data_IF_288671091765
#
_entry.id   IF_288671091765
#
_cell.length_a   1.000
_cell.length_b   1.000
_cell.length_c   1.000
_cell.angle_alpha   90.00
_cell.angle_beta   90.00
_cell.angle_gamma   90.00
#
_symmetry.space_group_name_H-M   'P 1'
#
loop_
_entity.id
_entity.type
_entity.pdbx_description
1 polymer ?
#
# COMPACT_ATOMS: atom_id res chain seq x y z
N UNK A 1 61.30 1.11 -44.03
CA UNK A 1 60.37 1.87 -43.81
C UNK A 1 58.92 1.43 -43.72
N UNK A 2 59.25 0.11 -43.09
CA UNK A 2 57.39 -0.55 -42.92
C UNK A 2 57.02 -0.84 -41.15
N UNK A 3 58.45 -0.31 -40.49
CA UNK A 3 57.48 -0.74 -39.29
C UNK A 3 57.32 0.19 -38.49
N UNK A 4 57.59 1.46 -38.94
CA UNK A 4 56.85 2.39 -38.05
C UNK A 4 55.71 2.80 -37.99
N UNK A 5 54.76 2.41 -39.67
CA UNK A 5 53.55 2.38 -39.81
C UNK A 5 52.87 1.36 -39.14
N UNK A 6 52.80 0.39 -39.03
CA UNK A 6 52.41 -0.88 -38.45
C UNK A 6 52.53 -0.11 -36.24
N UNK A 7 52.78 0.21 -36.01
CA UNK A 7 53.50 0.52 -34.27
C UNK A 7 51.88 1.37 -34.33
N UNK A 8 52.34 2.51 -35.05
CA UNK A 8 51.54 3.49 -35.48
C UNK A 8 49.73 3.26 -35.19
N UNK A 9 49.56 2.15 -35.97
CA UNK A 9 48.18 1.75 -36.10
C UNK A 9 47.54 1.10 -35.16
N UNK A 10 48.41 0.12 -34.01
CA UNK A 10 48.40 -0.62 -32.88
C UNK A 10 47.98 0.52 -32.05
N UNK A 11 48.69 2.09 -31.96
CA UNK A 11 48.53 2.75 -30.71
C UNK A 11 47.39 3.39 -31.20
N UNK A 12 47.03 3.77 -32.11
CA UNK A 12 45.63 4.41 -32.40
C UNK A 12 44.37 3.35 -32.42
N UNK A 13 44.52 1.88 -32.61
CA UNK A 13 43.64 1.08 -32.04
C UNK A 13 43.39 0.70 -30.90
N UNK A 14 44.57 0.75 -29.84
CA UNK A 14 44.71 0.72 -28.29
C UNK A 14 44.14 1.82 -27.73
N UNK A 15 44.00 3.29 -28.59
CA UNK A 15 43.48 4.11 -27.77
C UNK A 15 42.24 4.45 -27.88
N UNK A 16 41.64 4.30 -29.40
CA UNK A 16 40.05 3.48 -29.37
C UNK A 16 39.28 2.79 -28.50
N UNK A 17 39.83 1.32 -28.25
CA UNK A 17 39.22 0.66 -27.45
C UNK A 17 39.71 1.14 -25.77
N UNK A 18 40.77 2.08 -25.50
CA UNK A 18 40.76 2.65 -24.08
C UNK A 18 39.47 3.78 -23.86
N UNK A 19 39.34 5.01 -25.11
CA UNK A 19 37.99 5.65 -25.06
C UNK A 19 36.63 4.80 -25.19
N UNK A 20 36.83 4.08 -25.80
CA UNK A 20 35.14 3.37 -26.08
C UNK A 20 34.91 2.61 -24.03
N UNK A 21 35.84 2.16 -23.54
CA UNK A 21 35.71 0.91 -22.17
C UNK A 21 35.53 2.48 -21.17
N UNK A 22 36.00 3.54 -21.42
CA UNK A 22 36.35 4.70 -20.12
C UNK A 22 34.72 5.37 -20.78
N UNK A 23 34.56 5.72 -21.95
CA UNK A 23 32.83 6.23 -22.40
C UNK A 23 31.44 5.13 -21.63
N UNK A 24 32.05 3.45 -21.93
CA UNK A 24 31.01 2.80 -21.31
C UNK A 24 30.94 2.69 -19.87
N UNK A 25 32.05 2.95 -18.99
CA UNK A 25 32.39 3.18 -17.39
C UNK A 25 31.60 4.41 -17.09
N UNK A 26 31.43 5.44 -17.58
CA UNK A 26 30.54 6.77 -17.09
C UNK A 26 29.47 6.38 -18.30
N UNK A 27 29.07 5.81 -18.92
CA UNK A 27 27.53 5.36 -18.78
C UNK A 27 26.72 4.49 -18.13
N UNK A 28 27.74 3.91 -17.35
CA UNK A 28 27.52 2.78 -16.17
C UNK A 28 26.88 3.58 -15.05
N UNK A 29 28.23 4.84 -14.63
CA UNK A 29 28.16 5.38 -13.55
C UNK A 29 26.76 6.29 -13.21
N UNK A 30 26.14 6.56 -14.46
CA UNK A 30 24.85 7.43 -14.64
C UNK A 30 23.27 6.84 -14.54
N UNK A 31 23.56 5.54 -14.37
CA UNK A 31 22.31 4.69 -14.07
C UNK A 31 22.10 4.64 -12.76
N UNK A 32 20.71 5.88 -12.44
CA UNK A 32 20.52 5.69 -11.59
C UNK A 32 20.66 6.25 -10.36
N UNK A 33 20.52 7.76 -10.16
CA UNK A 33 20.26 7.87 -8.69
C UNK A 33 19.38 7.48 -8.20
N UNK A 34 17.88 7.30 -8.58
CA UNK A 34 16.37 6.93 -7.95
C UNK A 34 16.89 5.59 -7.36
N UNK A 35 17.24 4.77 -8.10
CA UNK A 35 16.95 3.50 -7.03
C UNK A 35 18.23 3.68 -5.71
N UNK A 36 18.77 4.60 -5.85
CA UNK A 36 19.47 4.50 -4.69
C UNK A 36 18.59 5.25 -3.26
N UNK A 37 18.31 6.10 -4.08
CA UNK A 37 17.05 6.77 -3.19
C UNK A 37 15.72 6.46 -2.67
N UNK A 38 15.54 5.71 -3.19
CA UNK A 38 14.37 4.58 -2.84
C UNK A 38 14.93 4.18 -1.59
N UNK A 39 15.85 3.13 -1.27
CA UNK A 39 15.91 2.44 0.00
C UNK A 39 16.41 3.14 0.79
N UNK A 40 15.99 4.46 1.55
CA UNK A 40 16.22 5.39 2.29
C UNK A 40 14.72 6.61 2.85
N UNK A 41 13.79 6.54 1.70
CA UNK A 41 12.67 7.06 2.35
C UNK A 41 11.81 5.98 3.39
N UNK A 42 11.12 6.93 3.68
CA UNK A 42 10.34 6.16 5.20
C UNK A 42 9.50 5.05 4.20
N UNK A 43 8.73 4.15 4.95
CA UNK A 43 7.51 2.93 4.21
C UNK A 43 6.30 3.75 3.74
N UNK A 44 6.06 4.51 4.61
CA UNK A 44 4.48 5.67 4.01
C UNK A 44 5.11 5.79 2.81
N UNK A 45 5.85 6.59 2.58
CA UNK A 45 6.54 7.84 1.61
C UNK A 45 6.58 7.28 0.38
N UNK A 46 6.98 5.86 0.62
CA UNK A 46 7.21 4.94 -1.07
C UNK A 46 5.96 4.44 -1.05
N UNK A 47 4.93 4.02 -0.34
CA UNK A 47 3.68 3.62 -0.22
C UNK A 47 2.95 5.07 -0.86
N UNK A 48 2.88 6.30 -0.41
CA UNK A 48 2.30 7.42 -1.12
C UNK A 48 2.55 7.37 -2.83
N UNK A 49 3.86 6.92 -2.64
CA UNK A 49 4.31 7.43 -4.33
C UNK A 49 3.77 6.45 -5.33
N UNK A 50 3.58 5.46 -4.47
CA UNK A 50 3.20 4.31 -5.28
C UNK A 50 1.75 5.00 -5.47
N UNK A 51 1.24 4.83 -4.38
CA UNK A 51 -0.81 4.96 -4.83
C UNK A 51 -0.74 6.58 -5.69
N UNK A 52 0.42 7.38 -5.19
CA UNK A 52 0.14 8.43 -6.99
C UNK A 52 0.48 8.06 -8.40
N UNK A 53 0.79 7.03 -8.87
CA UNK A 53 1.45 6.58 -9.71
C UNK A 53 0.26 6.17 -10.54
N UNK A 54 1.08 6.42 -11.77
CA UNK A 54 0.01 5.54 -12.76
C UNK A 54 -0.02 4.64 -13.00
N UNK A 55 0.52 3.95 -12.34
CA UNK A 55 1.14 2.15 -12.48
C UNK A 55 0.15 1.81 -11.43
N UNK A 56 -0.20 2.45 -10.10
CA UNK A 56 -1.46 1.88 -9.34
C UNK A 56 -2.66 2.33 -9.49
N UNK A 57 -3.22 3.48 -10.66
CA UNK A 57 -4.49 3.90 -10.91
C UNK A 57 -4.87 2.93 -12.14
N UNK A 58 -3.92 2.42 -12.85
CA UNK A 58 -4.19 1.14 -14.05
C UNK A 58 -4.40 0.00 -13.58
N UNK A 59 -4.24 -0.50 -12.22
CA UNK A 59 -4.12 -1.50 -11.56
C UNK A 59 -5.43 -1.64 -10.52
N UNK A 60 -5.38 -0.47 -10.31
CA UNK A 60 -7.12 0.12 -9.52
C UNK A 60 -8.26 0.16 -10.07
N UNK A 61 -7.89 0.49 -11.72
CA UNK A 61 -9.25 0.86 -12.87
C UNK A 61 -9.34 -0.62 -13.11
N UNK A 62 -8.58 -1.65 -13.46
CA UNK A 62 -8.47 -3.33 -13.91
C UNK A 62 -9.18 -4.34 -12.64
N UNK A 63 -8.81 -3.85 -11.26
CA UNK A 63 -9.48 -4.27 -10.33
C UNK A 63 -11.56 -3.66 -10.27
N UNK A 64 -11.37 -2.64 -10.26
CA UNK A 64 -12.50 -2.16 -10.69
C UNK A 64 -13.40 -2.96 -11.37
N UNK A 65 -13.24 -3.12 -12.77
CA UNK A 65 -13.89 -3.70 -13.69
C UNK A 65 -14.02 -5.10 -13.37
N UNK A 66 -13.16 -5.44 -12.65
CA UNK A 66 -13.98 -6.84 -12.02
C UNK A 66 -14.30 -7.24 -11.55
N UNK A 67 -14.81 -6.21 -10.35
CA UNK A 67 -15.59 -6.65 -9.28
C UNK A 67 -16.97 -5.54 -9.83
N UNK A 68 -17.13 -4.61 -10.61
CA UNK A 68 -18.57 -4.10 -11.16
C UNK A 68 -18.50 -5.03 -12.68
N UNK A 69 -18.97 -5.90 -11.99
CA UNK A 69 -19.95 -7.20 -13.01
C UNK A 69 -20.83 -5.68 -14.76
N UNK A 70 -21.48 -4.88 -14.12
CA UNK A 70 -22.24 -4.20 -14.64
C UNK A 70 -21.59 -2.82 -15.15
N UNK A 71 -20.48 -2.46 -15.94
CA UNK A 71 -20.34 -1.18 -16.71
C UNK A 71 -18.68 -0.95 -15.82
N UNK A 72 -17.60 -1.24 -17.16
CA UNK A 72 -16.60 -0.62 -16.65
C UNK A 72 -16.45 0.54 -16.65
N UNK A 73 -16.02 1.41 -16.09
CA UNK A 73 -15.53 2.76 -16.54
C UNK A 73 -14.98 3.28 -17.49
N UNK A 74 -15.72 3.65 -18.54
CA UNK A 74 -14.89 4.14 -19.39
C UNK A 74 -13.53 4.51 -19.23
N UNK A 75 -12.64 4.15 -20.52
CA UNK A 75 -10.71 4.22 -20.16
C UNK A 75 -10.49 5.81 -20.18
N UNK A 76 -11.63 7.04 -20.17
CA UNK A 76 -11.57 8.63 -20.11
C UNK A 76 -11.62 8.65 -19.12
N UNK A 77 -12.24 7.52 -17.99
CA UNK A 77 -12.87 8.13 -16.44
C UNK A 77 -11.59 8.25 -15.46
N UNK A 78 -11.18 9.46 -14.73
CA UNK A 78 -10.64 10.16 -14.10
C UNK A 78 -10.50 9.57 -12.76
N UNK A 79 -10.00 8.77 -12.12
CA UNK A 79 -9.79 8.36 -11.04
C UNK A 79 -8.25 8.98 -9.97
N UNK A 80 -8.58 9.38 -8.43
CA UNK A 80 -7.33 9.76 -7.97
C UNK A 80 -7.57 8.67 -6.63
N UNK A 81 -6.45 8.39 -6.39
CA UNK A 81 -6.14 7.61 -5.22
C UNK A 81 -5.80 8.15 -4.09
N UNK A 82 -6.27 8.67 -3.28
CA UNK A 82 -5.80 8.97 -2.05
C UNK A 82 -4.21 8.85 -0.80
N UNK A 83 -3.94 9.52 -0.06
CA UNK A 83 -3.09 8.92 0.76
C UNK A 83 -3.65 7.57 1.53
N UNK A 84 -2.35 6.73 1.56
CA UNK A 84 -2.74 5.50 1.98
C UNK A 84 -2.27 5.57 3.24
N UNK A 85 -3.23 4.57 4.30
CA UNK A 85 -3.35 5.01 5.79
C UNK A 85 -2.89 3.26 6.35
N UNK A 86 -2.00 3.07 7.85
CA UNK A 86 -2.17 1.77 7.77
C UNK A 86 -3.53 1.49 8.40
N UNK A 87 -4.05 0.07 8.34
CA UNK A 87 -5.29 -0.43 8.78
C UNK A 87 -5.08 -1.81 9.00
N UNK A 88 -5.01 -2.21 10.55
CA UNK A 88 -5.23 -3.91 11.06
C UNK A 88 -6.82 -4.15 10.91
N UNK A 89 -6.89 -5.12 10.26
CA UNK A 89 -7.76 -5.53 10.21
C UNK A 89 -7.82 -7.34 11.07
N UNK A 90 -9.24 -7.36 11.97
CA UNK A 90 -9.40 -8.31 12.66
C UNK A 90 -9.21 -9.24 11.44
N UNK A 91 -9.03 -10.81 12.20
CA UNK A 91 -8.87 -11.46 11.40
C UNK A 91 -9.22 -12.98 12.09
N UNK A 92 -10.09 -13.75 11.74
CA UNK A 92 -11.25 -14.90 12.14
C UNK A 92 -10.15 -15.83 12.00
N UNK A 93 -10.58 -17.18 12.59
CA UNK A 93 -10.59 -18.28 12.07
C UNK A 93 -12.33 -19.08 11.73
N UNK A 94 -12.22 -20.38 11.74
CA UNK A 94 -13.43 -20.82 11.24
C UNK A 94 -13.92 -20.73 12.10
N UNK A 95 -14.40 -20.92 13.49
CA UNK A 95 -15.17 -20.80 14.82
C UNK A 95 -15.75 -19.30 14.63
N UNK A 96 -14.87 -18.40 14.31
CA UNK A 96 -15.61 -17.14 14.34
C UNK A 96 -14.38 -16.17 15.98
N UNK A 97 -13.44 -17.03 16.29
CA UNK A 97 -12.54 -16.56 16.95
C UNK A 97 -11.49 -15.89 16.38
N UNK A 98 -11.16 -14.64 16.70
CA UNK A 98 -10.10 -13.46 16.55
C UNK A 98 -8.95 -14.21 16.89
N UNK A 99 -8.07 -14.42 15.69
CA UNK A 99 -6.47 -14.69 15.78
C UNK A 99 -5.73 -14.10 15.88
N UNK A 100 -5.67 -12.73 15.54
CA UNK A 100 -4.43 -11.74 15.65
C UNK A 100 -4.89 -10.66 17.04
N UNK A 101 -3.81 -9.95 17.06
CA UNK A 101 -4.22 -8.87 17.79
C UNK A 101 -3.93 -7.35 17.45
N UNK A 102 -4.19 -6.52 18.28
CA UNK A 102 -4.37 -5.48 17.45
C UNK A 102 -2.93 -4.64 17.97
N UNK A 103 -2.33 -5.40 19.14
CA UNK A 103 -0.83 -4.80 19.17
C UNK A 103 0.38 -5.04 18.54
N UNK A 104 0.10 -6.15 17.37
CA UNK A 104 1.15 -6.38 16.34
C UNK A 104 1.31 -5.69 15.64
N UNK A 105 2.82 -4.23 15.78
CA UNK A 105 2.90 -3.84 15.12
C UNK A 105 3.13 -4.00 13.66
N UNK A 106 3.34 -5.36 13.36
CA UNK A 106 3.67 -5.76 11.81
C UNK A 106 2.73 -6.13 11.30
N UNK A 107 1.24 -6.33 11.64
CA UNK A 107 -0.07 -6.78 11.28
C UNK A 107 -1.21 -5.80 11.00
N UNK A 108 -0.40 -4.60 9.91
CA UNK A 108 -1.62 -3.80 9.14
C UNK A 108 -1.32 -4.22 7.24
N UNK A 109 -2.06 -3.75 6.58
CA UNK A 109 -2.51 -3.24 5.52
C UNK A 109 -1.85 -1.90 5.30
N UNK A 110 -1.59 -1.67 3.88
CA UNK A 110 -1.30 -0.48 3.53
C UNK A 110 -3.03 -0.26 2.76
N UNK A 111 -3.64 1.18 2.80
CA UNK A 111 -5.07 1.09 2.26
C UNK A 111 -5.02 2.48 2.23
N UNK A 112 -5.83 2.68 0.99
CA UNK A 112 -5.85 4.34 0.56
C UNK A 112 -7.50 4.24 -0.28
N UNK A 113 -8.09 5.65 -0.08
CA UNK A 113 -9.33 5.96 -0.40
C UNK A 113 -9.20 5.99 -2.07
N UNK A 114 -10.08 5.85 -2.87
CA UNK A 114 -10.56 5.63 -4.33
C UNK A 114 -11.48 6.75 -4.40
N UNK A 115 -11.29 7.91 -5.16
CA UNK A 115 -12.27 8.35 -6.26
C UNK A 115 -12.11 8.37 -7.47
N UNK A 116 -13.64 8.59 -8.05
CA UNK A 116 -13.77 8.82 -9.48
C UNK A 116 -14.59 9.95 -9.39
N UNK A 117 -14.40 10.65 -10.42
CA UNK A 117 -14.60 12.16 -10.82
C UNK A 117 -15.43 13.09 -9.87
N UNK A 118 -14.23 13.06 -8.74
CA UNK A 118 -14.01 13.90 -7.31
C UNK A 118 -14.98 12.91 -6.38
N UNK A 119 -15.22 11.65 -6.31
CA UNK A 119 -16.27 10.84 -5.32
C UNK A 119 -16.16 10.01 -5.06
N UNK A 120 -15.69 9.55 -3.63
CA UNK A 120 -15.45 8.41 -2.91
C UNK A 120 -15.80 7.36 -3.18
N UNK A 121 -15.63 6.09 -4.07
CA UNK A 121 -16.08 4.82 -4.40
C UNK A 121 -15.72 3.56 -3.46
N UNK A 122 -14.63 3.94 -3.06
CA UNK A 122 -14.06 2.68 -1.86
C UNK A 122 -12.20 2.97 -2.12
N UNK A 123 -12.08 1.89 -1.72
CA UNK A 123 -10.58 1.71 -1.43
C UNK A 123 -9.51 0.67 -1.84
N UNK A 124 -8.57 0.89 -2.04
CA UNK A 124 -7.28 -0.04 -2.60
C UNK A 124 -6.35 -0.77 -1.40
N UNK A 125 -5.76 -2.07 -1.18
CA UNK A 125 -5.09 -2.20 -0.26
C UNK A 125 -3.33 -2.23 -1.36
N UNK A 126 -2.69 -1.97 -0.60
CA UNK A 126 -0.94 -2.10 -1.40
C UNK A 126 -0.35 -3.08 -0.25
N UNK A 127 -0.33 -4.06 -1.72
CA UNK A 127 1.12 -4.86 -1.18
C UNK A 127 2.62 -4.72 -1.71
N UNK A 128 3.31 -5.37 -0.45
CA UNK A 128 4.84 -5.27 -0.98
C UNK A 128 4.95 -6.87 -1.23
N UNK A 129 5.48 -7.15 -2.49
CA UNK A 129 5.20 -8.43 -3.13
C UNK A 129 6.82 -8.05 -3.89
N UNK A 130 7.95 -8.98 -2.44
CA UNK A 130 9.29 -8.66 -2.52
C UNK A 130 9.98 -7.53 -2.96
N UNK A 131 9.56 -6.33 -2.53
CA UNK A 131 9.81 -5.26 -2.87
C UNK A 131 9.59 -4.40 -4.02
N UNK A 132 8.24 -5.12 -4.83
CA UNK A 132 7.89 -4.49 -5.61
C UNK A 132 6.22 -4.23 -5.34
N UNK A 133 5.50 -3.07 -5.30
CA UNK A 133 4.81 -2.60 -4.68
C UNK A 133 3.56 -3.02 -5.98
N UNK A 134 2.50 -3.42 -5.22
CA UNK A 134 1.31 -3.88 -6.32
C UNK A 134 -0.05 -3.40 -5.59
N UNK A 135 -1.32 -2.92 -6.83
CA UNK A 135 -2.75 -2.94 -5.53
C UNK A 135 -3.35 -4.11 -5.56
N UNK A 136 -3.31 -4.78 -4.54
CA UNK A 136 -3.69 -6.16 -3.88
C UNK A 136 -5.14 -6.84 -4.31
N UNK A 137 -5.99 -5.29 -4.08
CA UNK A 137 -7.47 -5.57 -4.35
C UNK A 137 -8.13 -4.05 -4.56
N UNK A 138 -9.80 -4.04 -4.90
CA UNK A 138 -10.40 -2.65 -4.59
C UNK A 138 -11.78 -3.13 -3.54
N UNK A 139 -12.46 -2.65 -3.04
CA UNK A 139 -13.28 -2.49 -1.81
C UNK A 139 -14.39 -1.65 -2.38
N UNK A 140 -15.31 -1.72 -2.71
CA UNK A 140 -16.67 -1.04 -2.83
C UNK A 140 -16.71 -0.20 -1.50
N UNK A 141 -16.27 -0.38 -0.26
CA UNK A 141 -16.64 0.12 1.27
C UNK A 141 -16.16 1.58 1.49
N UNK A 142 -17.10 2.19 1.21
CA UNK A 142 -17.16 3.72 1.38
C UNK A 142 -17.27 4.31 2.92
N UNK A 143 -17.80 3.51 3.42
CA UNK A 143 -17.90 3.71 5.27
C UNK A 143 -16.08 3.92 5.96
N UNK A 144 -15.65 2.72 5.47
CA UNK A 144 -14.20 2.49 5.98
C UNK A 144 -13.31 3.32 5.10
N UNK A 145 -13.31 3.42 3.37
CA UNK A 145 -12.40 4.66 2.63
C UNK A 145 -12.78 5.95 3.51
N UNK A 146 -13.92 6.44 3.99
CA UNK A 146 -14.45 7.95 4.27
C UNK A 146 -13.78 7.85 5.95
N UNK A 147 -13.12 6.78 6.58
CA UNK A 147 -12.48 7.08 7.82
C UNK A 147 -10.45 6.93 7.65
N UNK A 148 -10.31 6.85 6.47
CA UNK A 148 -9.28 6.95 6.34
C UNK A 148 -8.11 8.35 6.23
N UNK A 149 -7.42 8.74 6.83
CA UNK A 149 -6.56 10.41 6.98
C UNK A 149 -5.64 10.44 6.56
N UNK A 150 -4.61 10.95 6.78
CA UNK A 150 -3.61 11.31 6.15
C UNK A 150 -2.49 11.44 7.30
N UNK A 151 -2.74 11.13 8.12
CA UNK A 151 -2.38 11.03 9.52
C UNK A 151 -1.47 9.96 10.00
N UNK A 152 -0.41 9.92 9.62
CA UNK A 152 0.93 8.32 10.13
C UNK A 152 1.14 7.95 11.47
N UNK A 153 0.22 9.18 12.42
CA UNK A 153 0.18 8.99 14.14
C UNK A 153 -1.17 7.95 14.14
N UNK A 154 -1.93 7.98 13.40
CA UNK A 154 -3.28 7.25 13.70
C UNK A 154 -3.24 5.83 13.12
N UNK A 155 -3.68 4.60 13.59
CA UNK A 155 -4.16 3.13 12.93
C UNK A 155 -5.54 2.81 12.64
N UNK A 156 -6.15 3.15 11.44
CA UNK A 156 -7.25 2.65 11.56
C UNK A 156 -7.24 1.27 12.35
N UNK A 157 -8.49 0.34 12.74
CA UNK A 157 -8.53 -0.90 13.56
C UNK A 157 -10.19 -1.41 12.56
N UNK A 158 -10.12 -2.06 11.92
CA UNK A 158 -11.37 -2.38 11.20
C UNK A 158 -11.23 -3.68 11.52
N UNK A 159 -13.24 -4.82 11.91
CA UNK A 159 -13.97 -5.60 11.58
C UNK A 159 -14.66 -5.53 10.25
N UNK A 160 -14.12 -6.10 9.51
CA UNK A 160 -14.87 -5.86 8.37
C UNK A 160 -16.54 -7.07 8.54
N UNK A 161 -16.17 -7.69 9.57
CA UNK A 161 -17.76 -8.32 9.73
C UNK A 161 -18.67 -8.08 10.39
N UNK A 162 -18.39 -7.23 11.29
CA UNK A 162 -19.28 -6.34 12.20
C UNK A 162 -19.30 -4.92 11.28
N UNK A 163 -18.51 -4.73 10.44
CA UNK A 163 -18.31 -3.36 10.17
C UNK A 163 -18.17 -2.11 11.01
N UNK A 164 -17.37 -2.56 12.43
CA UNK A 164 -16.57 -1.91 13.62
C UNK A 164 -15.67 -0.93 13.25
N UNK A 165 -15.38 0.21 13.40
CA UNK A 165 -13.88 1.04 12.66
C UNK A 165 -13.87 1.74 14.09
N UNK A 166 -12.29 1.11 14.59
CA UNK A 166 -11.93 2.19 15.57
C UNK A 166 -10.24 3.04 15.45
N UNK A 167 -9.84 3.73 15.46
CA UNK A 167 -8.76 4.37 15.12
C UNK A 167 -8.02 3.94 16.96
N UNK A 168 -6.62 3.55 16.66
CA UNK A 168 -5.69 3.48 17.55
C UNK A 168 -4.55 4.65 17.77
N UNK A 169 -4.49 5.51 18.34
CA UNK A 169 -3.37 6.29 19.02
C UNK A 169 -2.48 6.76 20.29
N UNK A 170 -1.21 6.54 20.28
CA UNK A 170 -0.79 6.86 21.53
C UNK A 170 -1.40 5.71 22.25
N UNK A 171 -1.53 4.42 21.97
CA UNK A 171 -1.66 3.58 22.92
C UNK A 171 -3.06 3.55 23.26
N UNK A 172 -4.30 3.98 22.76
CA UNK A 172 -5.66 4.07 22.91
C UNK A 172 -6.21 3.82 21.77
N UNK A 173 -7.62 3.19 22.14
CA UNK A 173 -8.98 2.89 21.31
C UNK A 173 -9.78 3.26 20.94
N UNK A 174 -10.05 4.68 20.18
CA UNK A 174 -11.51 5.01 20.27
C UNK A 174 -12.57 4.44 18.95
N UNK A 175 -13.87 3.73 19.46
CA UNK A 175 -14.63 3.94 18.50
C UNK A 175 -14.89 4.84 17.65
N UNK A 176 -14.88 4.53 16.46
CA UNK A 176 -15.13 5.92 14.93
C UNK A 176 -16.68 5.54 15.20
N UNK A 177 -17.48 4.58 15.02
CA UNK A 177 -19.00 4.38 14.49
C UNK A 177 -19.70 3.79 15.16
N UNK A 178 -21.51 3.60 15.01
CA UNK A 178 -22.21 3.20 16.17
C UNK A 178 -21.61 1.44 16.69
N UNK A 179 -21.44 0.92 15.53
CA UNK A 179 -21.26 -0.16 15.87
C UNK A 179 -19.68 -0.84 16.39
N UNK A 180 -18.80 -0.25 16.11
CA UNK A 180 -17.92 0.37 17.43
C UNK A 180 -18.20 0.23 18.97
N UNK A 181 -18.86 1.80 18.95
CA UNK A 181 -19.23 1.99 20.43
C UNK A 181 -20.00 1.15 21.35
N UNK A 182 -21.07 0.34 20.36
CA UNK A 182 -21.70 -0.97 20.97
C UNK A 182 -20.74 -2.23 21.90
N UNK A 183 -19.29 -1.81 20.96
CA UNK A 183 -18.64 -2.65 21.49
C UNK A 183 -17.26 -2.42 22.53
N UNK A 184 -16.90 -1.67 22.08
CA UNK A 184 -16.26 -0.12 23.45
C UNK A 184 -16.79 1.07 23.36
N UNK A 185 -17.52 1.32 23.89
CA UNK A 185 -18.02 2.57 24.25
C UNK A 185 -17.53 3.93 24.57
N UNK A 186 -16.24 3.74 24.73
CA UNK A 186 -15.52 5.57 25.08
C UNK A 186 -14.09 4.73 24.69
N UNK A 187 -13.28 5.68 24.58
CA UNK A 187 -12.00 5.40 24.43
C UNK A 187 -11.26 4.72 25.65
N UNK A 188 -10.74 3.88 25.33
CA UNK A 188 -9.96 2.78 26.25
C UNK A 188 -8.28 2.86 25.50
N UNK A 189 -7.34 2.18 27.08
CA UNK A 189 -6.35 1.72 26.76
C UNK A 189 -6.63 0.18 25.24
N UNK A 190 -4.94 0.10 24.58
CA UNK A 190 -5.17 -0.76 24.05
C UNK A 190 -5.67 -2.25 24.24
N UNK A 191 -5.04 -2.06 25.51
CA UNK A 191 -4.79 -4.11 25.93
C UNK A 191 -6.59 -4.32 26.86
N UNK A 192 -7.25 -2.85 26.94
CA UNK A 192 -8.74 -3.23 27.65
C UNK A 192 -9.75 -3.30 26.05
N UNK A 193 -9.57 -2.54 25.18
CA UNK A 193 -9.76 -2.52 24.17
C UNK A 193 -9.63 -3.97 23.14
N UNK A 194 -8.79 -4.39 23.38
CA UNK A 194 -8.82 -5.78 22.04
C UNK A 194 -9.06 -6.58 23.29
N UNK A 195 -9.17 -7.08 24.64
CA UNK A 195 -9.87 -7.66 25.33
C UNK A 195 -11.68 -8.16 25.36
N UNK A 196 -12.16 -6.50 24.94
CA UNK A 196 -13.35 -6.15 25.07
C UNK A 196 -13.84 -6.44 23.36
N UNK A 197 -13.21 -6.29 22.53
CA UNK A 197 -13.74 -6.57 20.93
C UNK A 197 -13.58 -7.96 20.86
N UNK A 198 -12.52 -9.10 21.43
CA UNK A 198 -12.41 -10.25 21.59
C UNK A 198 -13.44 -10.88 22.08
N UNK A 199 -13.99 -10.27 22.91
CA UNK A 199 -15.07 -10.84 23.77
C UNK A 199 -16.40 -10.91 22.87
N UNK A 200 -16.37 -9.62 22.81
CA UNK A 200 -18.08 -9.22 21.79
C UNK A 200 -17.99 -10.12 20.38
N UNK A 201 -16.64 -10.65 19.41
CA UNK A 201 -16.85 -11.13 18.37
C UNK A 201 -17.69 -11.81 18.07
N UNK A 202 -18.56 -11.85 16.85
CA UNK A 202 -19.27 -12.54 16.56
C UNK A 202 -19.34 -14.35 16.83
N UNK A 203 -20.12 -15.01 17.32
CA UNK A 203 -19.68 -16.50 17.63
C UNK A 203 -20.24 -16.83 16.28
N UNK A 204 -19.65 -17.63 15.12
CA UNK A 204 -19.85 -18.47 14.59
C UNK A 204 -20.46 -17.98 13.32
N UNK A 205 -19.53 -18.42 12.19
CA UNK A 205 -20.05 -17.94 10.62
C UNK A 205 -21.15 -19.58 10.37
N UNK A 206 -22.43 -18.85 10.88
CA UNK A 206 -23.90 -19.89 10.54
C UNK A 206 -23.73 -20.29 9.27
N UNK A 207 -23.37 -21.06 8.53
CA UNK A 207 -23.19 -22.01 7.37
C UNK A 207 -24.43 -22.39 7.02
N UNK A 208 -24.99 -21.00 6.52
CA UNK A 208 -26.61 -21.43 5.97
C UNK A 208 -26.90 -20.97 4.59
#
# INVERSE_FOLDING_TARGET
MSTFYNVRKSLIQAFRILFAAMLFVVAIGTVCPDIARAENLPESTQINEFAQSDEARTQTLALMEAVQNDGSPEASTQIAIGYADKVHYLRYDDSGAITNTITDPQDYDWVAPVEVEGRLVGRITIWDNNGSLEVGNFSPDIEEASLLDDDDSTTLISDGFSRAYYSMENSRISPLNEAARAIVPESVQVEQGDIAIRKNAPSGFDDS
#
